data_IF_064402575095
#
_entry.id   IF_064402575095
#
_cell.length_a   1.000
_cell.length_b   1.000
_cell.length_c   1.000
_cell.angle_alpha   90.00
_cell.angle_beta   90.00
_cell.angle_gamma   90.00
#
_symmetry.space_group_name_H-M   'P 1'
#
loop_
_entity.id
_entity.type
_entity.pdbx_description
1 polymer ?
#
# COMPACT_ATOMS: atom_id res chain seq x y z
N UNK A 1 -6.41 -1.67 3.13
CA UNK A 1 -5.53 -1.04 4.32
C UNK A 1 -5.42 -0.62 5.86
N UNK A 2 -4.79 -0.25 6.19
CA UNK A 2 -4.99 -0.60 8.03
C UNK A 2 -4.05 0.53 8.17
N UNK A 3 -4.37 0.61 9.24
CA UNK A 3 -3.86 2.06 10.57
C UNK A 3 -3.06 1.11 11.38
N UNK A 4 -1.64 1.73 11.79
CA UNK A 4 -0.85 1.35 12.91
C UNK A 4 -1.24 1.82 13.72
N UNK A 5 -1.77 1.38 15.18
CA UNK A 5 -2.04 2.61 16.41
C UNK A 5 -0.79 2.45 16.87
N UNK A 6 -0.30 3.39 17.82
CA UNK A 6 1.09 3.62 19.02
C UNK A 6 1.79 1.94 19.57
N UNK A 7 0.35 1.46 19.85
CA UNK A 7 0.77 0.21 20.17
C UNK A 7 1.38 -0.89 19.44
N UNK A 8 1.54 -1.01 18.48
CA UNK A 8 2.14 -1.73 16.77
C UNK A 8 0.68 -2.47 16.59
N UNK A 9 -0.39 -2.47 17.20
CA UNK A 9 -1.65 -3.08 16.61
C UNK A 9 -2.16 -2.57 15.60
N UNK A 10 -2.68 -3.44 14.58
CA UNK A 10 -3.69 -2.94 13.27
C UNK A 10 -5.04 -2.78 13.29
N UNK A 11 -5.14 -1.84 12.73
CA UNK A 11 -7.04 -1.71 13.03
C UNK A 11 -7.09 -1.15 11.60
N UNK A 12 -8.64 -1.85 11.24
CA UNK A 12 -8.77 -2.08 10.45
C UNK A 12 -9.60 -0.86 10.02
N UNK A 13 -9.75 0.77 10.39
CA UNK A 13 -10.48 1.98 9.96
C UNK A 13 -11.64 2.29 9.29
N UNK A 14 -11.05 1.51 7.93
CA UNK A 14 -11.93 0.99 6.87
C UNK A 14 -12.68 -0.11 6.65
N UNK A 15 -12.41 -1.35 7.04
CA UNK A 15 -12.06 -2.25 6.68
C UNK A 15 -11.39 -2.97 5.91
N UNK A 16 -11.66 -4.21 5.77
CA UNK A 16 -10.04 -4.72 4.67
C UNK A 16 -10.50 -6.27 4.11
N UNK A 17 -10.14 -5.99 2.53
CA UNK A 17 -10.78 -6.77 2.12
C UNK A 17 -11.41 -6.45 0.68
N UNK A 18 -12.03 -5.23 0.87
CA UNK A 18 -13.05 -4.77 -0.48
C UNK A 18 -12.56 -4.56 -1.59
N UNK A 19 -10.60 -3.91 -2.09
CA UNK A 19 -10.37 -3.78 -3.27
C UNK A 19 -9.92 -5.23 -3.72
N UNK A 20 -9.66 -6.12 -3.25
CA UNK A 20 -9.74 -7.70 -3.61
C UNK A 20 -10.44 -8.46 -3.85
N UNK A 21 -12.13 -7.86 -3.11
CA UNK A 21 -13.07 -8.66 -3.56
C UNK A 21 -13.65 -8.10 -4.85
N UNK A 22 -13.25 -6.87 -4.99
CA UNK A 22 -14.12 -5.55 -6.30
C UNK A 22 -13.06 -6.25 -7.37
N UNK A 23 -11.76 -6.52 -7.53
CA UNK A 23 -11.15 -6.96 -8.26
C UNK A 23 -11.29 -8.33 -8.80
N UNK A 24 -11.72 -8.86 -8.00
CA UNK A 24 -12.68 -10.14 -8.60
C UNK A 24 -13.74 -10.31 -9.14
N UNK A 25 -14.63 -9.77 -8.41
CA UNK A 25 -16.20 -9.37 -9.25
C UNK A 25 -15.93 -9.06 -10.68
N UNK A 26 -14.94 -8.25 -10.76
CA UNK A 26 -14.45 -7.39 -12.02
C UNK A 26 -13.60 -8.08 -13.16
N UNK A 27 -13.12 -9.24 -12.63
CA UNK A 27 -12.06 -10.24 -13.45
C UNK A 27 -10.69 -9.33 -13.53
N UNK A 28 -10.04 -8.51 -13.05
CA UNK A 28 -9.14 -7.79 -12.79
C UNK A 28 -7.94 -8.24 -11.91
N UNK A 29 -7.09 -7.77 -12.44
CA UNK A 29 -5.72 -8.28 -11.42
C UNK A 29 -5.97 -7.55 -10.17
N UNK A 30 -5.67 -8.00 -8.69
CA UNK A 30 -5.47 -7.08 -7.64
C UNK A 30 -3.69 -6.79 -7.47
N UNK A 31 -3.12 -5.94 -7.19
CA UNK A 31 -2.18 -5.64 -7.04
C UNK A 31 -1.45 -5.62 -5.71
N UNK A 32 -2.12 -5.29 -4.79
CA UNK A 32 -1.79 -5.34 -3.32
C UNK A 32 -2.45 -3.63 -2.67
N UNK A 33 -2.69 -3.98 -1.28
CA UNK A 33 -2.57 -2.69 -0.19
C UNK A 33 -1.60 -1.85 -0.16
N UNK A 34 -2.13 -0.67 -0.02
CA UNK A 34 -1.35 0.43 0.69
C UNK A 34 -1.50 1.05 2.19
N UNK A 35 -0.48 0.68 3.50
CA UNK A 35 -1.18 1.01 4.31
C UNK A 35 -0.93 2.57 4.71
N UNK A 36 -1.96 2.84 5.34
CA UNK A 36 -2.07 4.35 5.84
C UNK A 36 -0.87 4.82 6.72
N UNK A 37 0.25 5.19 6.49
CA UNK A 37 0.97 5.48 7.00
C UNK A 37 1.22 7.19 6.59
N UNK A 38 1.78 8.12 7.57
CA UNK A 38 1.43 9.67 7.41
C UNK A 38 2.52 10.36 6.55
N UNK A 39 3.71 9.50 6.77
CA UNK A 39 5.08 9.65 6.05
C UNK A 39 4.56 9.07 4.50
N UNK A 40 3.51 8.61 3.86
CA UNK A 40 3.50 8.64 2.32
C UNK A 40 2.33 9.96 2.19
N UNK A 41 2.06 10.40 3.13
CA UNK A 41 1.23 11.81 2.37
C UNK A 41 2.32 12.68 2.27
N UNK A 42 3.22 12.74 3.71
CA UNK A 42 4.33 13.67 4.05
C UNK A 42 5.06 14.11 2.55
N UNK A 43 5.67 12.58 2.34
CA UNK A 43 6.65 12.46 1.46
C UNK A 43 5.83 13.30 0.06
N UNK A 44 4.72 12.70 -0.48
CA UNK A 44 3.81 13.24 -1.57
C UNK A 44 3.89 14.54 -1.53
N UNK A 45 3.24 15.68 -0.46
CA UNK A 45 3.37 17.04 -0.19
C UNK A 45 5.04 17.03 -0.57
N UNK A 46 6.06 16.64 0.09
CA UNK A 46 7.17 17.33 -0.12
C UNK A 46 8.07 17.30 -1.37
N UNK A 47 7.11 16.21 -2.02
CA UNK A 47 8.18 15.98 -3.53
C UNK A 47 9.17 15.10 -3.44
N UNK A 48 9.23 14.06 -1.91
CA UNK A 48 9.95 13.31 -1.46
C UNK A 48 9.31 12.03 -1.34
N UNK A 49 8.80 11.27 -1.84
CA UNK A 49 8.04 10.35 -2.04
C UNK A 49 9.03 8.81 -0.88
N UNK A 50 8.12 8.40 0.01
CA UNK A 50 8.78 7.58 0.81
C UNK A 50 9.66 6.16 -0.03
N UNK A 51 9.26 5.92 -0.78
CA UNK A 51 10.06 5.01 -1.74
C UNK A 51 11.76 5.71 -1.91
N UNK A 52 11.52 6.94 -1.73
CA UNK A 52 13.07 7.43 -2.11
C UNK A 52 13.54 7.96 -0.19
N UNK A 53 12.60 8.52 0.24
CA UNK A 53 12.92 8.72 1.61
C UNK A 53 13.52 7.56 2.69
N UNK A 54 12.98 6.71 2.65
CA UNK A 54 13.24 5.57 3.19
C UNK A 54 13.08 3.79 2.99
N UNK A 55 13.53 3.56 1.94
CA UNK A 55 13.25 2.88 0.72
C UNK A 55 13.36 1.26 1.62
N UNK A 56 14.00 1.27 2.84
CA UNK A 56 13.32 -0.28 3.58
C UNK A 56 12.64 0.04 4.83
N UNK A 57 11.80 0.80 4.26
CA UNK A 57 10.50 1.19 5.14
C UNK A 57 9.64 0.12 4.45
N UNK A 58 8.42 0.06 6.15
CA UNK A 58 7.28 -0.64 5.54
C UNK A 58 6.50 0.22 4.22
N UNK A 59 6.42 1.30 4.44
CA UNK A 59 5.60 1.95 3.48
C UNK A 59 6.12 1.69 1.65
N UNK A 60 7.19 1.99 1.86
CA UNK A 60 8.33 1.73 0.50
C UNK A 60 8.17 0.38 0.13
N UNK A 61 8.40 -0.21 0.82
CA UNK A 61 8.16 -2.07 0.59
C UNK A 61 7.09 -2.38 0.07
N UNK A 62 5.57 -2.14 0.69
CA UNK A 62 4.07 -2.06 -0.19
C UNK A 62 4.40 -1.83 -0.85
N UNK A 63 4.44 -0.60 -1.58
CA UNK A 63 4.76 0.24 -2.73
C UNK A 63 5.84 -0.55 -3.98
N UNK A 64 6.81 -1.24 -3.60
CA UNK A 64 7.59 -1.62 -4.20
C UNK A 64 7.08 -3.51 -4.08
N UNK A 65 6.12 -3.92 -3.42
CA UNK A 65 5.18 -5.27 -4.01
C UNK A 65 4.44 -5.19 -4.93
N UNK A 66 3.46 -4.20 -4.76
CA UNK A 66 2.58 -3.72 -5.97
C UNK A 66 3.40 -3.54 -7.36
N UNK A 67 4.26 -2.69 -7.41
CA UNK A 67 5.41 -2.75 -8.42
C UNK A 67 5.55 -4.17 -9.15
N UNK A 68 6.05 -4.85 -8.31
CA UNK A 68 6.46 -6.44 -8.95
C UNK A 68 5.26 -7.30 -9.12
N UNK A 69 3.85 -7.01 -8.34
CA UNK A 69 2.57 -7.71 -9.14
C UNK A 69 2.12 -7.31 -10.35
N UNK A 70 2.59 -5.75 -10.70
CA UNK A 70 2.09 -5.17 -11.75
C UNK A 70 2.83 -5.81 -13.07
N UNK A 71 4.65 -5.73 -12.88
CA UNK A 71 5.35 -6.14 -14.06
C UNK A 71 4.61 -7.51 -13.87
N UNK A 72 4.47 -8.36 -13.46
CA UNK A 72 4.22 -9.49 -13.60
C UNK A 72 2.88 -10.06 -14.38
N UNK A 73 1.64 -9.14 -14.27
CA UNK A 73 0.70 -8.87 -14.98
C UNK A 73 1.49 -8.50 -16.42
N UNK A 74 1.98 -8.01 -17.00
CA UNK A 74 2.32 -7.38 -17.86
C UNK A 74 3.07 -7.99 -19.27
N UNK A 75 4.08 -9.37 -18.39
CA UNK A 75 4.80 -10.80 -18.92
C UNK A 75 3.67 -11.53 -19.59
#
# INVERSE_FOLDING_TARGET
>A
SYFTAPGGERVEIFGHGGGASEAARQGTSFLGEIPLFTEIREGGDAGLPVVIKDPEGIPAQAFGKIAAELRGTMD
#
